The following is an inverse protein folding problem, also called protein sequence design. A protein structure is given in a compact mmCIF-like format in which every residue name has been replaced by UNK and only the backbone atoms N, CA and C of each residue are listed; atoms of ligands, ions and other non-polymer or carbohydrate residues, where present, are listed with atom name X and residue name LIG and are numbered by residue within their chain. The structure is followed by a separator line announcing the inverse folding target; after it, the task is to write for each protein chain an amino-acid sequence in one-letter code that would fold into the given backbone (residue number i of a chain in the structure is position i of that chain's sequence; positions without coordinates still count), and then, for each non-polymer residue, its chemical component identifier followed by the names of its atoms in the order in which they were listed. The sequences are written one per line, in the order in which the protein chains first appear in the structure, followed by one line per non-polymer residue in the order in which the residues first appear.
data_IF_339779885767
#
_entry.id   IF_339779885767
#
_cell.length_a   1.000
_cell.length_b   1.000
_cell.length_c   1.000
_cell.angle_alpha   90.00
_cell.angle_beta   90.00
_cell.angle_gamma   90.00
#
_symmetry.space_group_name_H-M   'P 1'
#
loop_
_entity.id
_entity.type
_entity.pdbx_description
1 polymer ?
#
# COMPACT_ATOMS: atom_id res chain seq x y z
N UNK A 1 14.77 3.62 15.06
CA UNK A 1 13.79 2.48 13.95
C UNK A 1 13.92 3.17 12.53
N UNK A 2 14.35 3.12 11.81
CA UNK A 2 14.26 3.83 10.31
C UNK A 2 13.04 3.44 9.46
N UNK A 3 13.11 4.10 8.53
CA UNK A 3 11.84 3.66 7.84
C UNK A 3 11.73 2.50 6.85
N UNK A 4 12.45 1.81 6.86
CA UNK A 4 12.62 0.30 5.75
C UNK A 4 11.65 -0.64 7.14
N UNK A 5 12.35 -0.33 7.99
CA UNK A 5 11.62 -1.31 9.26
C UNK A 5 9.98 -0.56 9.38
N UNK A 6 9.74 0.15 9.78
CA UNK A 6 8.22 1.07 9.69
C UNK A 6 7.38 0.55 8.14
N UNK A 7 8.47 0.45 7.24
CA UNK A 7 7.39 0.19 5.99
C UNK A 7 6.94 -1.41 5.94
N UNK A 8 8.15 -2.29 6.98
CA UNK A 8 7.89 -3.45 6.63
C UNK A 8 6.77 -3.97 7.79
N UNK A 9 6.96 -3.42 8.82
CA UNK A 9 6.48 -3.69 10.03
C UNK A 9 4.80 -3.14 9.33
N UNK A 10 4.09 -2.18 8.95
CA UNK A 10 2.97 -1.73 8.44
C UNK A 10 2.88 -2.83 7.23
N UNK A 11 3.57 -3.58 6.25
CA UNK A 11 3.18 -4.27 5.31
C UNK A 11 2.89 -5.90 6.17
N UNK A 12 3.67 -6.41 7.03
CA UNK A 12 3.22 -7.39 7.97
C UNK A 12 2.25 -7.47 8.70
N UNK A 13 2.04 -6.22 9.25
CA UNK A 13 0.48 -6.13 9.92
C UNK A 13 -0.59 -6.65 9.50
N UNK A 14 -0.68 -5.56 8.10
CA UNK A 14 -1.68 -5.42 7.16
C UNK A 14 -1.81 -7.05 6.37
N UNK A 15 -0.78 -7.97 6.47
CA UNK A 15 -0.86 -8.86 5.85
C UNK A 15 -1.40 -10.04 6.96
N UNK A 16 -1.13 -10.06 8.05
CA UNK A 16 -1.20 -10.82 8.98
C UNK A 16 -2.68 -10.60 9.57
N UNK A 17 -2.89 -9.89 9.60
CA UNK A 17 -4.38 -8.98 10.26
C UNK A 17 -5.33 -8.72 9.44
N UNK A 18 -5.34 -8.31 8.17
CA UNK A 18 -6.75 -7.76 7.27
C UNK A 18 -6.73 -8.76 5.90
N UNK A 19 -5.61 -8.61 5.47
CA UNK A 19 -5.06 -9.20 3.57
C UNK A 19 -5.83 -10.53 3.51
N UNK A 20 -5.15 -11.62 4.25
CA UNK A 20 -5.54 -13.05 4.47
C UNK A 20 -7.17 -13.25 5.64
N UNK A 21 -7.81 -12.45 5.86
CA UNK A 21 -8.81 -12.68 6.48
C UNK A 21 -10.06 -13.20 5.51
N UNK A 22 -10.89 -13.28 5.39
CA UNK A 22 -11.91 -14.27 4.53
C UNK A 22 -12.95 -12.65 4.30
N UNK A 23 -13.35 -12.47 5.42
CA UNK A 23 -13.87 -10.61 5.16
C UNK A 23 -13.61 -9.98 6.79
N UNK A 24 -13.75 -8.42 6.57
CA UNK A 24 -13.36 -7.41 6.70
C UNK A 24 -14.67 -6.60 7.65
N UNK A 25 -14.36 -6.35 9.10
CA UNK A 25 -15.07 -5.75 9.74
C UNK A 25 -15.02 -4.14 8.99
N UNK A 26 -16.05 -3.17 8.83
CA UNK A 26 -15.35 -1.60 8.88
C UNK A 26 -14.18 -0.89 9.18
N UNK A 27 -14.46 -1.53 10.40
CA UNK A 27 -12.95 -0.44 11.45
C UNK A 27 -11.62 -1.28 10.83
N UNK A 28 -11.73 -2.87 10.49
CA UNK A 28 -10.78 -3.48 10.52
C UNK A 28 -10.13 -2.84 8.53
N UNK A 29 -11.14 -2.63 7.83
CA UNK A 29 -11.03 -1.90 6.53
C UNK A 29 -10.18 -0.98 6.35
N UNK A 30 -10.64 -0.10 7.39
CA UNK A 30 -10.45 1.17 7.56
C UNK A 30 -9.01 1.63 8.24
N UNK A 31 -8.73 0.51 9.22
CA UNK A 31 -7.10 -0.24 9.34
C UNK A 31 -5.91 -0.52 8.44
N UNK A 32 -6.57 -1.11 7.48
CA UNK A 32 -5.94 -1.92 6.24
C UNK A 32 -6.01 -1.12 5.44
N UNK A 33 -6.22 -0.08 5.24
CA UNK A 33 -6.21 1.30 4.33
C UNK A 33 -5.42 2.53 4.77
N UNK A 34 -5.56 2.32 6.42
CA UNK A 34 -4.33 3.10 6.79
C UNK A 34 -2.74 2.13 6.82
N UNK A 35 -2.55 1.05 6.93
CA UNK A 35 -1.64 0.32 6.86
C UNK A 35 -0.98 0.77 5.23
N UNK A 36 -1.80 0.80 4.49
CA UNK A 36 -1.81 0.67 3.17
C UNK A 36 -1.10 2.61 2.95
N UNK A 37 -1.91 3.29 3.25
CA UNK A 37 -1.07 4.50 2.94
C UNK A 37 -0.09 5.09 3.65
N UNK A 38 0.47 4.39 4.92
CA UNK A 38 1.44 4.33 5.43
C UNK A 38 2.76 3.57 5.03
N UNK A 39 2.16 2.85 3.81
CA UNK A 39 3.41 2.08 3.32
C UNK A 39 3.64 3.19 2.56
N UNK A 40 2.73 3.84 1.45
CA UNK A 40 3.20 5.30 0.67
C UNK A 40 4.05 5.78 1.73
N UNK A 41 3.02 6.57 2.43
CA UNK A 41 3.91 8.07 2.81
C UNK A 41 5.11 8.01 3.76
N UNK A 42 5.81 6.38 4.13
CA UNK A 42 7.31 6.33 5.01
C UNK A 42 8.22 5.72 3.65
N UNK A 43 7.97 5.23 2.65
CA UNK A 43 8.20 5.32 1.47
C UNK A 43 8.50 6.63 0.84
N UNK A 44 7.48 7.40 0.40
CA UNK A 44 8.18 8.83 0.40
C UNK A 44 8.98 9.54 1.24
N UNK A 45 8.74 9.47 2.64
CA UNK A 45 9.59 10.06 3.65
C UNK A 45 10.79 9.67 3.61
N UNK A 46 11.21 8.20 3.13
CA UNK A 46 12.69 7.52 3.09
C UNK A 46 13.22 7.98 1.41
N UNK A 47 12.53 8.94 0.83
CA UNK A 47 13.07 9.11 -0.34
C UNK A 47 13.39 8.55 -1.63
N UNK A 48 12.32 7.24 -1.66
CA UNK A 48 12.56 6.23 -2.22
C UNK A 48 12.36 6.71 -3.35
N UNK A 49 12.93 6.21 -4.72
CA UNK A 49 12.68 6.58 -6.10
C UNK A 49 11.29 5.76 -6.78
N UNK A 50 11.17 7.01 -8.24
CA UNK A 50 10.09 6.58 -8.57
C UNK A 50 9.54 4.74 -8.66
N UNK A 51 10.47 4.15 -8.96
CA UNK A 51 10.14 2.74 -9.16
C UNK A 51 9.50 2.08 -8.08
N UNK A 52 10.47 2.77 -6.93
CA UNK A 52 10.18 1.88 -5.30
C UNK A 52 8.54 2.37 -4.95
N UNK A 53 8.24 3.67 -5.33
CA UNK A 53 7.00 4.39 -5.09
C UNK A 53 5.81 3.64 -5.66
N UNK A 54 6.39 3.05 -6.74
CA UNK A 54 5.48 2.38 -7.42
C UNK A 54 4.68 1.11 -6.90
N UNK A 55 5.66 -0.13 -6.10
CA UNK A 55 5.12 -0.93 -5.44
C UNK A 55 4.60 -0.73 -4.03
N UNK A 56 4.48 0.87 -3.96
CA UNK A 56 4.09 1.42 -2.42
C UNK A 56 2.61 1.62 -3.17
N UNK A 57 2.21 2.14 -4.08
CA UNK A 57 0.93 2.14 -5.07
C UNK A 57 0.34 0.88 -4.94
N UNK A 58 1.10 -0.24 -5.37
CA UNK A 58 0.88 -1.83 -5.66
C UNK A 58 0.12 -2.23 -4.55
N UNK A 59 0.47 -1.84 -3.50
CA UNK A 59 0.80 -2.37 -2.32
C UNK A 59 -0.84 -1.57 -1.59
N UNK A 60 -1.19 -0.60 -2.06
CA UNK A 60 -2.38 0.10 -1.58
C UNK A 60 -3.70 -0.20 -2.28
N UNK A 61 -3.33 -0.65 -3.83
CA UNK A 61 -4.04 -0.85 -4.26
C UNK A 61 -4.67 -2.53 -3.53
N UNK A 62 -3.74 -3.34 -3.70
CA UNK A 62 -3.86 -4.73 -2.91
C UNK A 62 -4.93 -4.39 -1.97
N UNK A 63 -4.96 -3.37 -1.20
CA UNK A 63 -5.62 -2.79 0.15
C UNK A 63 -7.49 -2.48 -0.22
N UNK A 64 -6.92 -1.82 -1.38
CA UNK A 64 -8.41 -0.98 -1.83
C UNK A 64 -8.81 -2.32 -2.46
N UNK A 65 -8.97 -3.53 -3.33
CA UNK A 65 -9.10 -4.62 -4.05
C UNK A 65 -9.52 -5.51 -2.80
N UNK A 66 -8.71 -5.78 -1.59
CA UNK A 66 -9.28 -6.36 -0.52
C UNK A 66 -10.70 -5.97 0.20
N UNK A 67 -11.19 -4.55 0.28
CA UNK A 67 -12.24 -4.04 0.73
C UNK A 67 -13.07 -3.72 -0.39
N UNK A 68 -12.68 -4.33 -2.00
CA UNK A 68 -14.23 -4.08 -2.75
C UNK A 68 -14.20 -2.94 -3.50
N UNK A 69 -13.01 -1.85 -3.10
CA UNK A 69 -13.14 -0.58 -4.24
C UNK A 69 -11.96 -0.70 -5.54
N UNK A 70 -12.66 -1.43 -6.49
CA UNK A 70 -12.31 -1.37 -7.33
C UNK A 70 -11.71 0.01 -8.15
N UNK A 71 -12.49 1.04 -7.67
CA UNK A 71 -11.99 2.52 -8.61
C UNK A 71 -10.75 2.87 -7.44
N UNK A 72 -10.49 2.86 -6.92
CA UNK A 72 -9.34 3.10 -6.04
C UNK A 72 -8.62 2.32 -6.13
N UNK A 73 -8.77 1.04 -6.58
CA UNK A 73 -7.23 0.16 -6.73
C UNK A 73 -6.91 0.50 -7.93
N UNK A 74 -7.98 0.81 -9.04
CA UNK A 74 -7.13 0.42 -10.06
C UNK A 74 -6.75 1.97 -10.56
N UNK A 75 -7.05 3.21 -9.38
CA UNK A 75 -6.13 4.15 -9.58
C UNK A 75 -4.93 4.21 -9.06
N UNK A 76 -5.38 3.74 -8.01
CA UNK A 76 -3.11 3.34 -7.91
C UNK A 76 -2.28 2.53 -8.51
N UNK A 77 -2.82 1.27 -9.56
CA UNK A 77 -2.66 0.59 -10.17
C UNK A 77 -1.97 1.98 -11.54
N UNK A 78 -2.75 2.34 -12.18
CA UNK A 78 -2.48 3.36 -13.00
C UNK A 78 -0.92 4.50 -12.83
N UNK A 79 -0.96 4.76 -11.22
CA UNK A 79 -0.28 5.47 -10.91
C UNK A 79 0.83 4.69 -10.66
N UNK A 80 1.12 3.31 -10.01
CA UNK A 80 2.20 2.76 -10.08
C UNK A 80 3.23 2.96 -11.62
N UNK A 81 1.90 2.35 -13.22
CA UNK A 81 2.19 1.64 -13.87
C UNK A 81 2.90 2.81 -14.51
N UNK A 82 2.67 4.28 -14.23
CA UNK A 82 3.30 5.84 -14.61
C UNK A 82 4.69 5.91 -13.86
N UNK A 83 4.92 5.59 -12.83
CA UNK A 83 6.04 5.55 -11.81
C UNK A 83 6.80 4.77 -12.38
N UNK A 84 6.58 3.48 -12.41
CA UNK A 84 7.74 2.23 -12.95
C UNK A 84 8.24 3.24 -14.55
N UNK A 85 7.67 3.66 -15.45
CA UNK A 85 7.59 4.00 -16.49
C UNK A 85 9.13 5.04 -16.57
N UNK A 86 9.19 5.82 -15.56
CA UNK A 86 9.92 7.07 -15.10
C UNK A 86 11.77 5.80 -14.61
N UNK A 87 11.73 5.92 -15.62
CA UNK A 87 13.33 5.41 -15.55
C UNK A 87 14.24 6.71 -15.47
N UNK A 88 14.91 6.57 -13.69
CA UNK A 88 15.87 7.44 -13.57
C UNK A 88 17.52 7.10 -14.65
#
# INVERSE_FOLDING_TARGET
MNYEDLITEAKNYAEQNYLNKEKLGHDEELQLLSCGYSVLFLSASANKTMPELAKAHEFIAKCFDKIGDKNYSTRHLKTASNYAKISK
#
